data_IF_651950302883
#
_entry.id   IF_651950302883
#
_cell.length_a   1.000
_cell.length_b   1.000
_cell.length_c   1.000
_cell.angle_alpha   90.00
_cell.angle_beta   90.00
_cell.angle_gamma   90.00
#
_symmetry.space_group_name_H-M   'P 1'
#
loop_
_entity.id
_entity.type
_entity.pdbx_description
1 polymer ?
#
# COMPACT_ATOMS: atom_id res chain seq x y z
N UNK A 1 7.31 -56.02 5.60
CA UNK A 1 7.57 -55.05 4.61
C UNK A 1 6.46 -53.80 5.35
N UNK A 2 6.73 -52.84 5.44
CA UNK A 2 6.36 -51.92 6.03
C UNK A 2 5.76 -50.54 5.08
N UNK A 3 4.70 -50.53 5.23
CA UNK A 3 4.84 -49.36 3.92
C UNK A 3 4.68 -47.79 4.72
N UNK A 4 6.07 -46.54 4.12
CA UNK A 4 5.84 -45.83 4.95
C UNK A 4 4.71 -44.61 4.07
N UNK A 5 4.08 -44.01 4.70
CA UNK A 5 3.04 -43.12 4.96
C UNK A 5 3.39 -41.79 4.60
N UNK A 6 3.36 -41.25 2.75
CA UNK A 6 3.89 -40.15 2.58
C UNK A 6 3.21 -39.04 3.43
N UNK A 7 3.92 -38.51 4.34
CA UNK A 7 3.56 -37.40 5.48
C UNK A 7 3.46 -35.90 4.08
N UNK A 8 1.87 -36.14 3.98
CA UNK A 8 1.27 -34.41 3.17
C UNK A 8 2.12 -33.04 4.26
N UNK A 9 3.31 -32.73 3.98
CA UNK A 9 3.67 -31.72 4.39
C UNK A 9 2.81 -30.45 4.33
N UNK A 10 2.18 -30.53 5.19
CA UNK A 10 1.08 -28.62 5.01
C UNK A 10 2.34 -27.74 4.80
N UNK A 11 1.68 -26.99 3.82
CA UNK A 11 2.27 -26.22 3.47
C UNK A 11 2.57 -24.89 4.30
N UNK A 12 3.85 -24.56 4.61
CA UNK A 12 4.26 -23.84 5.42
C UNK A 12 3.54 -21.97 5.39
N UNK A 13 2.95 -21.75 5.82
CA UNK A 13 2.26 -20.31 6.41
C UNK A 13 3.09 -19.48 6.05
N UNK A 14 3.07 -18.44 4.68
CA UNK A 14 4.40 -17.66 5.16
C UNK A 14 3.57 -16.40 5.26
N UNK A 15 3.93 -15.37 5.36
CA UNK A 15 3.71 -14.04 4.63
C UNK A 15 2.49 -13.12 6.12
N UNK A 16 1.42 -12.86 5.61
CA UNK A 16 0.35 -12.11 6.57
C UNK A 16 -0.71 -13.38 6.83
N UNK A 17 -0.45 -14.66 6.37
CA UNK A 17 -1.28 -15.85 6.79
C UNK A 17 -0.77 -16.74 7.90
N UNK A 18 0.42 -16.08 8.54
CA UNK A 18 0.50 -16.11 9.76
C UNK A 18 -0.35 -15.39 10.61
N UNK A 19 -1.03 -14.13 10.46
CA UNK A 19 -1.89 -13.62 11.57
C UNK A 19 -3.28 -13.77 11.08
N UNK A 20 -3.63 -13.80 9.51
CA UNK A 20 -4.90 -13.54 9.04
C UNK A 20 -4.98 -15.01 7.99
N UNK A 21 -6.09 -15.31 8.62
CA UNK A 21 -6.61 -16.08 7.66
C UNK A 21 -7.37 -15.78 6.01
N UNK A 22 -7.53 -16.79 5.07
CA UNK A 22 -7.85 -16.37 3.68
C UNK A 22 -9.22 -15.38 3.77
N UNK A 23 -10.13 -15.77 4.80
CA UNK A 23 -11.39 -15.24 5.09
C UNK A 23 -10.98 -13.85 5.02
N UNK A 24 -10.32 -13.85 6.45
CA UNK A 24 -10.24 -12.41 7.16
C UNK A 24 -9.14 -11.56 6.21
N UNK A 25 -8.64 -12.21 5.77
CA UNK A 25 -7.49 -11.47 4.22
C UNK A 25 -8.85 -10.96 3.06
N UNK A 26 -9.55 -11.57 2.73
CA UNK A 26 -10.83 -11.52 1.58
C UNK A 26 -11.85 -10.34 2.17
N UNK A 27 -12.21 -10.74 3.33
CA UNK A 27 -13.20 -9.32 3.77
C UNK A 27 -12.98 -8.11 4.40
N UNK A 28 -11.05 -8.20 4.37
CA UNK A 28 -10.56 -6.92 3.89
C UNK A 28 -10.67 -6.14 3.34
N UNK A 29 -10.25 -7.08 2.43
CA UNK A 29 -9.77 -6.70 0.93
C UNK A 29 -11.21 -5.74 0.49
N UNK A 30 -12.18 -6.64 0.54
CA UNK A 30 -13.55 -6.37 0.16
C UNK A 30 -14.42 -5.08 1.03
N UNK A 31 -13.67 -4.52 1.99
CA UNK A 31 -14.27 -3.81 3.29
C UNK A 31 -15.35 -4.26 4.10
N UNK A 32 -15.53 -5.30 3.99
CA UNK A 32 -16.46 -5.96 5.26
C UNK A 32 -16.45 -6.60 6.70
N UNK A 33 -14.91 -6.18 6.83
CA UNK A 33 -14.20 -6.03 8.06
C UNK A 33 -13.13 -5.40 8.41
N UNK A 34 -12.68 -4.63 9.82
CA UNK A 34 -11.86 -3.93 10.46
C UNK A 34 -11.02 -5.05 11.16
N UNK A 35 -9.43 -5.08 10.69
CA UNK A 35 -8.75 -6.07 11.11
C UNK A 35 -8.41 -5.18 12.13
N UNK A 36 -8.25 -6.57 13.48
CA UNK A 36 -7.55 -5.83 15.07
C UNK A 36 -6.07 -5.66 14.80
N UNK A 37 -5.53 -4.59 14.54
CA UNK A 37 -3.90 -4.35 14.45
C UNK A 37 -3.33 -4.58 16.00
N UNK A 38 -1.49 -4.51 16.08
CA UNK A 38 -1.14 -4.46 17.53
C UNK A 38 -1.44 -3.11 17.91
N UNK A 39 -1.42 -3.44 19.22
CA UNK A 39 -1.67 -2.03 19.96
C UNK A 39 0.05 -0.94 20.09
N UNK A 40 1.08 -1.56 19.84
CA UNK A 40 2.84 -1.13 19.91
C UNK A 40 2.81 -1.47 19.04
N UNK A 41 4.31 -0.58 18.51
CA UNK A 41 5.04 -1.11 17.24
C UNK A 41 6.66 -1.25 18.09
N UNK A 42 7.34 -2.61 17.42
CA UNK A 42 8.50 -2.85 17.74
C UNK A 42 9.54 -1.86 18.17
N UNK A 43 10.01 -0.83 19.29
CA UNK A 43 11.01 0.08 19.03
C UNK A 43 11.99 -0.26 18.82
N UNK A 44 13.29 0.77 17.69
CA UNK A 44 14.63 0.74 18.14
C UNK A 44 15.11 2.09 18.02
N UNK A 45 15.58 2.31 18.89
CA UNK A 45 16.15 4.37 18.59
C UNK A 45 16.81 4.21 18.01
N UNK A 46 17.77 2.94 17.30
CA UNK A 46 19.10 3.39 15.99
C UNK A 46 18.30 3.47 14.72
N UNK A 47 17.22 2.57 14.57
CA UNK A 47 16.55 2.34 13.55
C UNK A 47 15.91 3.58 13.39
N UNK A 48 14.96 4.43 14.06
CA UNK A 48 14.35 5.56 14.27
C UNK A 48 14.84 6.21 13.60
N UNK A 49 16.25 7.06 14.11
CA UNK A 49 17.44 7.81 14.05
C UNK A 49 17.63 7.70 12.48
N UNK A 50 17.74 6.78 11.98
CA UNK A 50 18.52 6.52 10.73
C UNK A 50 18.21 7.17 9.46
N UNK A 51 17.20 7.96 9.06
CA UNK A 51 16.61 8.41 8.22
C UNK A 51 16.09 9.85 8.14
N UNK A 52 15.73 10.03 9.80
CA UNK A 52 15.53 11.50 10.03
C UNK A 52 15.51 12.91 9.58
N UNK A 53 17.10 12.63 9.06
CA UNK A 53 17.59 14.01 8.31
C UNK A 53 16.93 13.85 7.11
N UNK A 54 16.21 12.78 6.44
CA UNK A 54 15.34 12.66 4.53
C UNK A 54 14.14 13.22 5.07
N UNK A 55 13.76 12.81 6.28
CA UNK A 55 12.23 13.06 6.83
C UNK A 55 12.27 14.62 7.04
N UNK A 56 13.06 15.28 7.74
CA UNK A 56 13.53 17.08 7.75
C UNK A 56 13.42 17.45 6.65
N UNK A 57 14.19 16.82 5.50
CA UNK A 57 14.37 17.34 3.95
C UNK A 57 12.91 17.47 3.71
N UNK A 58 12.30 16.44 3.75
CA UNK A 58 10.86 16.13 3.52
C UNK A 58 10.14 17.25 3.59
N UNK A 59 10.05 17.25 5.15
CA UNK A 59 9.04 18.59 5.52
C UNK A 59 9.28 20.20 4.81
N UNK A 60 10.72 20.16 4.23
CA UNK A 60 10.93 21.16 3.39
C UNK A 60 10.53 21.57 2.42
N UNK A 61 10.07 20.54 1.45
CA UNK A 61 9.16 20.62 0.29
C UNK A 61 7.97 21.40 0.52
N UNK A 62 7.12 21.66 -0.42
CA UNK A 62 6.29 22.59 -1.06
C UNK A 62 5.11 21.31 -0.94
N UNK A 63 5.25 20.06 -1.28
CA UNK A 63 4.40 19.04 -0.81
C UNK A 63 4.19 18.32 0.12
N UNK A 64 4.92 18.75 1.45
CA UNK A 64 4.79 17.98 2.23
C UNK A 64 4.20 17.28 2.77
N UNK A 65 3.03 18.40 3.36
CA UNK A 65 1.28 17.78 3.71
C UNK A 65 0.80 17.40 2.94
N UNK A 66 0.61 17.51 2.15
CA UNK A 66 -0.33 16.51 1.22
C UNK A 66 0.59 15.01 0.67
N UNK A 67 1.94 14.81 0.64
CA UNK A 67 2.56 13.55 1.31
C UNK A 67 1.95 12.68 2.46
N UNK A 68 1.98 13.55 3.84
CA UNK A 68 1.59 13.26 4.62
C UNK A 68 0.29 12.09 4.88
N UNK A 69 -0.72 13.83 4.03
CA UNK A 69 -2.32 12.88 4.44
C UNK A 69 -2.40 11.74 3.30
N UNK A 70 -1.92 11.83 2.34
CA UNK A 70 -2.32 10.70 1.32
C UNK A 70 -1.60 9.62 1.79
N UNK A 71 -0.34 9.94 2.67
CA UNK A 71 0.19 8.15 3.26
C UNK A 71 -0.88 8.15 4.42
N UNK A 72 -0.92 9.08 5.37
CA UNK A 72 -2.30 8.35 6.35
C UNK A 72 -2.91 7.75 5.27
N UNK A 73 -3.59 8.16 4.42
CA UNK A 73 -4.94 7.79 3.80
C UNK A 73 -4.53 6.10 3.60
N UNK A 74 -3.30 5.92 2.74
CA UNK A 74 -2.72 4.77 2.14
C UNK A 74 -2.78 3.71 3.30
N UNK A 75 -2.18 4.05 4.40
CA UNK A 75 -1.57 2.85 5.66
C UNK A 75 -3.03 2.64 6.23
N UNK A 76 -3.79 3.46 5.81
CA UNK A 76 -5.24 3.23 7.09
C UNK A 76 -6.04 1.92 5.93
N UNK A 77 -6.26 2.79 4.88
CA UNK A 77 -7.20 1.95 3.99
C UNK A 77 -6.34 0.65 3.03
N UNK A 78 -5.11 0.55 3.14
CA UNK A 78 -4.60 -0.21 1.63
C UNK A 78 -2.97 -1.22 2.60
N UNK A 79 -3.04 -0.81 3.80
CA UNK A 79 -2.10 -2.11 4.58
C UNK A 79 -2.95 -2.68 5.64
N UNK A 80 -2.73 -4.21 5.56
CA UNK A 80 -3.36 -4.68 6.73
C UNK A 80 -2.48 -4.96 7.69
N UNK A 81 -2.96 -5.13 8.92
CA UNK A 81 -2.32 -5.26 10.55
C UNK A 81 -1.06 -4.24 10.43
N UNK A 82 -0.77 -2.82 9.45
CA UNK A 82 0.18 -1.89 9.11
C UNK A 82 1.02 -1.91 10.65
N UNK A 83 0.55 -1.95 12.27
CA UNK A 83 1.59 -2.11 13.44
C UNK A 83 1.99 -3.10 13.58
N UNK A 84 1.37 -4.39 13.09
CA UNK A 84 1.77 -5.41 13.84
C UNK A 84 2.94 -6.06 12.69
N UNK A 85 2.80 -5.60 11.41
CA UNK A 85 3.22 -6.22 10.46
C UNK A 85 4.30 -5.46 9.81
N UNK A 86 4.86 -4.34 10.23
CA UNK A 86 5.44 -2.88 9.67
C UNK A 86 7.03 -3.67 9.90
N UNK A 87 7.82 -2.89 8.83
CA UNK A 87 9.12 -2.81 8.47
C UNK A 87 9.78 -4.70 8.12
N UNK A 88 9.27 -5.80 7.95
CA UNK A 88 9.19 -7.55 8.29
C UNK A 88 8.73 -7.47 6.82
N UNK A 89 6.89 -7.27 6.45
CA UNK A 89 6.08 -8.08 5.61
C UNK A 89 5.75 -6.05 4.53
N UNK A 90 5.94 -4.67 5.22
CA UNK A 90 6.20 -3.69 3.74
C UNK A 90 7.35 -2.62 5.09
N UNK A 91 7.82 -1.83 4.04
CA UNK A 91 8.21 -0.53 4.68
C UNK A 91 8.08 0.43 3.77
N UNK A 92 8.19 1.78 4.30
CA UNK A 92 7.97 3.00 3.97
C UNK A 92 9.28 3.50 3.58
N UNK A 93 9.84 4.25 3.07
CA UNK A 93 10.88 4.92 2.12
C UNK A 93 11.21 6.60 2.38
N UNK A 94 11.80 7.19 2.74
CA UNK A 94 11.98 8.54 2.46
C UNK A 94 12.73 9.06 1.58
N UNK A 95 12.53 9.80 0.74
CA UNK A 95 13.64 10.38 -0.02
C UNK A 95 14.77 9.43 -0.96
N UNK A 96 13.97 8.59 -1.43
CA UNK A 96 14.66 7.08 -1.79
C UNK A 96 15.59 7.24 -2.78
N UNK A 97 17.08 7.00 -3.14
CA UNK A 97 18.14 7.41 -3.92
C UNK A 97 18.05 6.81 -5.35
N UNK A 98 16.92 6.12 -5.44
CA UNK A 98 16.97 4.96 -6.68
C UNK A 98 16.51 6.38 -7.70
N UNK A 99 16.76 5.83 -9.02
CA UNK A 99 15.82 6.62 -10.04
C UNK A 99 14.37 7.24 -9.99
N UNK A 100 14.08 8.24 -10.56
CA UNK A 100 12.76 8.54 -10.20
C UNK A 100 12.41 9.88 -9.55
N UNK A 101 13.07 10.25 -8.33
CA UNK A 101 13.27 11.29 -7.82
C UNK A 101 11.63 10.97 -6.82
N UNK A 102 11.62 9.95 -6.37
CA UNK A 102 10.40 10.04 -5.76
C UNK A 102 10.45 10.16 -4.34
N UNK A 103 9.34 11.00 -3.84
CA UNK A 103 9.32 11.36 -2.59
C UNK A 103 9.18 10.69 -0.98
N UNK A 104 8.34 9.65 -1.39
CA UNK A 104 8.53 8.51 -0.90
C UNK A 104 7.81 7.21 -1.42
N UNK A 105 7.64 5.92 -0.78
CA UNK A 105 7.51 4.75 -1.76
C UNK A 105 7.37 3.76 -0.46
N UNK A 106 6.72 2.98 -1.01
CA UNK A 106 5.99 1.89 0.41
C UNK A 106 6.45 0.32 -0.57
N UNK A 107 6.44 -0.83 -0.07
CA UNK A 107 7.32 -1.52 -0.66
C UNK A 107 7.24 -2.61 0.39
N UNK A 108 6.62 -4.20 -0.73
CA UNK A 108 6.77 -5.38 0.37
C UNK A 108 7.08 -6.67 -0.49
N UNK A 109 7.75 -7.59 0.42
CA UNK A 109 8.34 -8.66 -0.41
C UNK A 109 9.96 -7.62 -1.83
N UNK A 110 9.58 -8.13 -2.43
CA UNK A 110 10.62 -7.87 -3.67
C UNK A 110 10.17 -6.56 -4.35
N UNK A 111 8.81 -5.49 -4.26
CA UNK A 111 8.13 -5.02 -5.30
C UNK A 111 7.47 -3.66 -4.58
N UNK A 112 7.74 -2.61 -5.21
CA UNK A 112 7.43 -1.31 -4.97
C UNK A 112 5.49 -1.48 -5.18
N UNK A 113 4.90 -1.02 -4.12
CA UNK A 113 3.52 -0.92 -4.08
C UNK A 113 2.86 0.29 -4.57
N UNK A 114 3.64 1.51 -4.29
CA UNK A 114 2.89 2.75 -4.00
C UNK A 114 3.97 3.26 -4.12
N UNK A 115 4.28 4.91 -4.94
CA UNK A 115 5.33 5.87 -4.63
C UNK A 115 4.62 7.51 -4.42
N UNK A 116 5.31 7.84 -4.23
CA UNK A 116 4.70 9.71 -4.45
C UNK A 116 5.81 10.44 -5.17
N UNK A 117 5.76 11.32 -5.87
CA UNK A 117 6.79 12.12 -7.14
C UNK A 117 5.96 13.77 -6.54
N UNK A 118 7.09 14.62 -6.67
CA UNK A 118 6.82 15.57 -6.67
C UNK A 118 6.71 16.20 -8.30
N UNK A 119 5.16 17.12 -8.87
CA UNK A 119 4.85 17.15 -9.60
C UNK A 119 4.51 18.62 -10.05
N UNK A 120 5.98 18.97 -10.36
CA UNK A 120 5.50 20.94 -10.47
C UNK A 120 5.22 21.22 -9.14
N UNK A 121 4.15 22.04 -9.08
CA UNK A 121 3.57 22.61 -7.80
C UNK A 121 3.29 21.86 -6.65
N UNK A 122 2.14 20.45 -7.76
CA UNK A 122 1.50 19.16 -6.72
C UNK A 122 2.26 17.88 -6.77
N UNK A 123 1.86 17.49 -6.68
CA UNK A 123 2.21 15.94 -6.60
C UNK A 123 1.36 14.51 -7.65
N UNK A 124 1.73 13.18 -7.85
CA UNK A 124 1.60 12.48 -8.48
C UNK A 124 1.99 11.02 -7.92
N UNK A 125 1.12 10.40 -7.61
CA UNK A 125 1.19 8.93 -6.99
C UNK A 125 1.74 7.88 -8.34
N UNK A 126 1.70 6.82 -8.20
CA UNK A 126 2.19 5.90 -9.06
C UNK A 126 1.74 4.46 -8.03
N UNK A 127 0.46 3.81 -8.51
CA UNK A 127 0.33 2.82 -7.98
C UNK A 127 0.25 1.55 -8.31
N UNK A 128 1.46 0.40 -7.93
CA UNK A 128 1.52 -0.74 -9.02
C UNK A 128 -0.09 -1.71 -8.69
N UNK A 129 -0.48 -2.40 -9.59
CA UNK A 129 -1.96 -3.51 -8.83
C UNK A 129 -2.00 -4.43 -10.03
N UNK A 130 -2.59 -5.31 -10.17
CA UNK A 130 -2.87 -6.61 -10.94
C UNK A 130 -3.30 -5.46 -12.21
N UNK A 131 -3.22 -6.40 -13.50
CA UNK A 131 -3.69 -5.73 -14.93
C UNK A 131 -5.20 -6.20 -14.96
N UNK A 132 -5.04 -7.84 -14.51
CA UNK A 132 -6.96 -8.23 -14.48
C UNK A 132 -7.86 -6.90 -13.70
N UNK A 133 -7.27 -7.07 -12.54
CA UNK A 133 -8.23 -5.92 -11.95
C UNK A 133 -9.42 -4.94 -12.71
N UNK A 134 -8.35 -3.77 -13.54
CA UNK A 134 -8.34 -2.95 -14.59
C UNK A 134 -9.00 -3.63 -16.38
N UNK A 135 -8.88 -4.80 -16.54
CA UNK A 135 -9.66 -4.97 -17.62
C UNK A 135 -11.30 -5.32 -17.93
N UNK A 136 -11.36 -5.23 -18.81
CA UNK A 136 -12.99 -5.73 -18.53
C UNK A 136 -13.71 -6.60 -18.60
N UNK A 137 -12.83 -7.81 -18.83
CA UNK A 137 -12.86 -9.16 -19.15
C UNK A 137 -12.42 -9.96 -17.90
N UNK A 138 -11.20 -9.52 -16.55
CA UNK A 138 -10.27 -10.24 -16.02
C UNK A 138 -9.06 -10.65 -16.29
N UNK A 139 -8.95 -10.41 -17.93
CA UNK A 139 -7.79 -10.75 -18.38
C UNK A 139 -6.90 -10.19 -18.45
N UNK A 140 -5.66 -10.63 -18.86
CA UNK A 140 -4.29 -10.42 -18.89
C UNK A 140 -3.48 -9.37 -20.35
N UNK A 141 -4.50 -9.12 -20.96
CA UNK A 141 -4.71 -8.55 -22.41
C UNK A 141 -4.72 -7.22 -22.03
N UNK A 142 -3.45 -6.58 -22.74
CA UNK A 142 -3.13 -4.93 -22.23
C UNK A 142 -4.20 -4.49 -23.27
N UNK A 143 -4.83 -4.71 -24.59
CA UNK A 143 -6.05 -3.79 -24.88
C UNK A 143 -7.32 -3.95 -24.26
N UNK A 144 -7.40 -5.12 -23.27
CA UNK A 144 -8.69 -4.74 -22.74
C UNK A 144 -9.12 -4.02 -21.37
N UNK A 145 -8.12 -3.50 -21.42
CA UNK A 145 -8.29 -1.82 -20.17
C UNK A 145 -9.35 -1.13 -20.02
N UNK A 146 -9.91 -1.00 -18.94
CA UNK A 146 -10.95 -0.12 -18.88
C UNK A 146 -10.40 1.09 -18.93
N UNK A 147 -10.27 1.77 -19.78
CA UNK A 147 -10.07 2.99 -19.79
C UNK A 147 -10.86 3.90 -18.80
N UNK A 148 -12.56 3.94 -19.74
CA UNK A 148 -13.69 4.71 -19.16
C UNK A 148 -14.09 4.60 -17.60
N UNK A 149 -13.49 3.41 -17.16
CA UNK A 149 -13.58 3.39 -15.31
C UNK A 149 -12.17 4.25 -14.73
N UNK A 150 -10.87 3.69 -15.46
CA UNK A 150 -10.21 5.01 -14.85
C UNK A 150 -10.11 6.10 -14.86
N UNK A 151 -10.33 6.75 -15.89
CA UNK A 151 -10.95 8.24 -16.49
C UNK A 151 -11.70 8.49 -14.94
N UNK A 152 -12.92 7.80 -15.20
CA UNK A 152 -14.00 7.97 -13.96
C UNK A 152 -13.50 7.54 -12.50
N UNK A 153 -12.38 7.23 -12.38
CA UNK A 153 -11.51 7.69 -10.78
C UNK A 153 -10.84 8.38 -10.39
N UNK A 154 -11.01 9.38 -11.27
CA UNK A 154 -10.18 10.85 -10.72
C UNK A 154 -11.11 12.38 -11.27
N UNK A 155 -10.31 13.09 -10.84
CA UNK A 155 -10.77 14.55 -11.27
C UNK A 155 -11.23 14.93 -12.75
N UNK A 156 -10.63 14.95 -13.33
CA UNK A 156 -10.16 14.67 -14.97
C UNK A 156 -9.37 13.60 -15.93
N UNK A 157 -10.30 13.33 -16.65
CA UNK A 157 -9.34 12.10 -17.56
C UNK A 157 -7.72 12.32 -17.51
N UNK A 158 -7.32 13.79 -17.52
CA UNK A 158 -5.83 14.05 -17.87
C UNK A 158 -4.52 13.96 -16.81
N UNK A 159 -5.90 13.26 -15.46
CA UNK A 159 -5.05 13.08 -14.17
C UNK A 159 -4.49 11.76 -14.38
N UNK A 160 -4.98 10.57 -15.02
CA UNK A 160 -4.67 9.69 -15.13
C UNK A 160 -3.97 9.59 -16.19
N UNK A 161 -2.71 8.34 -16.14
CA UNK A 161 -2.13 7.21 -17.01
C UNK A 161 -2.18 6.11 -16.57
N UNK A 162 -1.21 5.29 -17.66
CA UNK A 162 -1.23 4.05 -17.03
C UNK A 162 0.18 3.81 -17.65
N UNK A 163 0.85 2.20 -17.57
CA UNK A 163 2.06 1.40 -18.39
C UNK A 163 1.60 0.29 -17.83
N UNK A 164 2.75 -0.50 -18.70
CA UNK A 164 3.05 -2.33 -17.91
C UNK A 164 4.53 -2.50 -17.81
N UNK A 165 4.70 -2.53 -16.60
CA UNK A 165 5.86 -2.86 -16.07
C UNK A 165 6.22 -4.66 -16.54
N UNK A 166 7.28 -4.69 -16.56
CA UNK A 166 7.88 -6.25 -16.39
C UNK A 166 7.44 -7.37 -15.31
N UNK A 167 6.75 -7.96 -15.78
CA UNK A 167 6.11 -9.07 -15.11
C UNK A 167 4.65 -9.52 -15.41
N UNK A 168 4.57 -10.50 -14.96
CA UNK A 168 2.94 -11.03 -15.39
C UNK A 168 1.67 -10.44 -14.76
N UNK A 169 0.73 -10.16 -14.82
CA UNK A 169 -0.52 -9.58 -14.43
C UNK A 169 0.33 -8.36 -13.92
N UNK A 170 1.36 -7.20 -13.91
CA UNK A 170 1.60 -6.44 -13.37
C UNK A 170 0.96 -4.97 -14.15
N UNK A 171 0.89 -3.81 -13.36
CA UNK A 171 0.04 -2.82 -14.16
C UNK A 171 -0.09 -1.27 -13.25
N UNK A 172 0.51 -0.22 -13.79
CA UNK A 172 1.44 0.69 -13.43
C UNK A 172 0.15 1.73 -13.39
N UNK A 173 -0.21 2.37 -12.98
CA UNK A 173 -1.15 3.74 -13.15
C UNK A 173 -0.23 4.85 -12.38
N UNK A 174 -0.47 5.74 -12.81
CA UNK A 174 -0.29 7.13 -12.40
C UNK A 174 -1.34 7.96 -12.54
N UNK A 175 -1.92 8.99 -11.47
CA UNK A 175 -2.45 9.28 -10.93
C UNK A 175 -2.18 11.29 -10.40
N UNK A 176 -2.45 12.72 -10.96
CA UNK A 176 -1.88 13.68 -10.82
C UNK A 176 -2.84 14.02 -9.51
N UNK A 177 -2.12 15.14 -8.68
CA UNK A 177 -3.13 16.26 -7.78
C UNK A 177 -3.79 15.07 -6.98
N UNK A 178 -3.66 15.90 -5.74
CA UNK A 178 -4.14 15.11 -4.20
C UNK A 178 -5.80 14.65 -4.52
N UNK A 179 -6.75 15.44 -5.25
CA UNK A 179 -8.46 15.46 -5.42
C UNK A 179 -8.56 13.93 -6.13
N UNK A 180 -7.74 14.01 -7.45
CA UNK A 180 -7.49 12.93 -7.99
C UNK A 180 -7.07 11.41 -7.19
N UNK A 181 -6.02 11.48 -6.49
CA UNK A 181 -5.30 10.47 -5.67
C UNK A 181 -6.32 10.06 -4.46
N UNK A 182 -7.23 11.09 -4.48
CA UNK A 182 -8.26 10.75 -2.78
C UNK A 182 -9.89 10.25 -4.02
N UNK A 183 -10.08 10.53 -4.62
CA UNK A 183 -11.25 10.27 -5.60
C UNK A 183 -10.94 8.51 -6.20
N UNK A 184 -8.95 8.59 -6.87
CA UNK A 184 -9.15 7.20 -7.10
C UNK A 184 -9.27 5.88 -5.47
N UNK A 185 -8.79 6.44 -4.55
CA UNK A 185 -8.85 5.81 -3.47
C UNK A 185 -10.03 5.61 -2.98
N UNK A 186 -10.82 6.51 -3.09
CA UNK A 186 -12.46 6.58 -2.39
C UNK A 186 -13.18 5.26 -3.74
N UNK A 187 -12.66 5.08 -4.79
CA UNK A 187 -13.35 4.09 -5.73
C UNK A 187 -13.34 3.05 -5.30
N UNK A 188 -14.25 2.21 -4.82
CA UNK A 188 -14.31 0.59 -4.58
C UNK A 188 -13.68 -0.14 -5.32
N UNK A 189 -13.54 -0.27 -6.57
CA UNK A 189 -13.11 -0.71 -7.20
C UNK A 189 -11.02 -1.12 -7.23
N UNK A 190 -11.12 0.62 -7.61
CA UNK A 190 -9.84 0.87 -7.63
C UNK A 190 -9.16 0.42 -5.92
N UNK A 191 -9.62 0.44 -4.78
CA UNK A 191 -9.07 0.46 -3.64
C UNK A 191 -9.03 -1.23 -3.24
N UNK A 192 -10.26 -2.19 -3.75
CA UNK A 192 -9.83 -3.04 -3.71
C UNK A 192 -8.66 -3.97 -4.54
N UNK A 193 -8.65 -3.96 -6.15
CA UNK A 193 -7.05 -3.59 -6.90
C UNK A 193 -6.17 -3.64 -5.71
N UNK A 194 -5.91 -2.01 -5.15
CA UNK A 194 -4.79 -1.71 -4.38
C UNK A 194 -4.62 -2.75 -2.95
N UNK A 195 -5.59 -3.35 -2.48
CA UNK A 195 -5.44 -4.22 -1.28
C UNK A 195 -4.66 -5.37 -1.57
N UNK A 196 -5.87 -6.12 -2.61
CA UNK A 196 -5.36 -7.27 -3.24
C UNK A 196 -3.87 -7.68 -3.91
N UNK A 197 -3.70 -6.59 -4.24
CA UNK A 197 -1.83 -6.60 -5.07
C UNK A 197 -1.01 -6.28 -3.56
N UNK A 198 -1.33 -5.25 -2.72
CA UNK A 198 -0.70 -5.41 -1.28
C UNK A 198 -0.72 -6.79 -0.79
N UNK A 199 -1.48 -7.84 -0.44
CA UNK A 199 -1.95 -8.63 -0.35
C UNK A 199 -1.04 -9.55 -0.55
N UNK A 200 -1.05 -9.61 -1.98
CA UNK A 200 -0.25 -10.81 -2.91
C UNK A 200 1.16 -10.65 -2.68
N UNK A 201 1.34 -9.24 -2.14
CA UNK A 201 2.95 -9.02 -2.12
C UNK A 201 3.25 -9.07 -0.61
N UNK A 202 2.76 -8.65 0.20
CA UNK A 202 2.79 -9.40 1.70
C UNK A 202 2.51 -10.46 2.18
N UNK A 203 2.17 -11.18 1.67
CA UNK A 203 1.75 -13.18 1.33
C UNK A 203 3.26 -13.53 1.18
N UNK A 204 3.78 -12.92 0.24
CA UNK A 204 5.17 -13.69 -0.37
C UNK A 204 6.22 -13.82 0.79
N UNK A 205 5.79 -13.23 2.20
CA UNK A 205 6.93 -13.27 3.24
C UNK A 205 7.48 -11.93 3.44
N UNK A 206 9.29 -11.93 4.17
CA UNK A 206 9.47 -10.77 4.56
C UNK A 206 9.83 -9.96 2.93
N UNK A 207 9.83 -8.50 3.51
CA UNK A 207 10.22 -7.69 2.63
C UNK A 207 12.04 -7.22 2.61
N UNK A 208 12.34 -6.88 1.07
CA UNK A 208 13.44 -7.01 1.06
C UNK A 208 14.06 -5.39 1.27
N UNK A 209 13.22 -4.11 1.35
CA UNK A 209 13.69 -3.13 1.46
C UNK A 209 13.76 -2.75 3.10
N UNK A 210 13.82 -3.70 4.48
CA UNK A 210 13.40 -3.59 5.01
C UNK A 210 14.74 -2.55 5.89
N UNK A 211 15.15 -2.52 5.45
CA UNK A 211 16.74 -1.70 5.70
C UNK A 211 16.36 -0.06 5.53
N UNK A 212 15.94 0.35 3.98
CA UNK A 212 15.27 1.83 4.19
C UNK A 212 13.80 2.30 4.43
N UNK A 213 13.48 1.46 5.37
CA UNK A 213 12.62 1.86 6.10
C UNK A 213 12.64 3.10 7.03
N UNK A 214 12.01 3.96 6.80
CA UNK A 214 11.80 5.33 7.32
C UNK A 214 10.63 5.38 8.44
N UNK A 215 11.27 5.18 9.99
CA UNK A 215 10.15 5.10 11.11
C UNK A 215 9.11 6.43 11.46
N UNK A 216 9.91 7.62 10.96
CA UNK A 216 9.28 9.08 11.43
C UNK A 216 8.40 9.27 10.26
N UNK A 217 8.49 8.66 8.80
CA UNK A 217 7.46 8.49 7.98
C UNK A 217 5.99 7.81 8.16
N UNK A 218 6.49 6.53 8.80
CA UNK A 218 5.71 5.57 9.04
C UNK A 218 5.01 5.71 10.30
N UNK A 219 5.37 6.84 12.03
CA UNK A 219 4.70 7.03 12.48
C UNK A 219 3.63 8.18 11.97
N UNK A 220 3.81 9.17 11.06
CA UNK A 220 2.89 10.21 10.06
C UNK A 220 1.56 9.25 9.57
N UNK A 221 1.89 7.78 9.02
CA UNK A 221 1.12 7.06 8.36
C UNK A 221 0.44 6.67 8.93
N UNK A 222 0.53 6.43 10.56
CA UNK A 222 -0.14 5.37 11.36
C UNK A 222 -0.89 6.17 12.50
N UNK A 223 -0.66 7.57 12.75
CA UNK A 223 -1.33 8.36 13.44
C UNK A 223 -2.62 8.49 13.69
N UNK A 224 -3.44 8.59 12.21
CA UNK A 224 -4.94 7.97 12.26
C UNK A 224 -5.66 7.29 12.63
N UNK A 225 -4.79 6.21 12.98
CA UNK A 225 -5.89 4.81 13.50
C UNK A 225 -6.49 4.98 15.01
N UNK A 226 -6.14 5.47 15.81
CA UNK A 226 -6.45 6.10 17.17
C UNK A 226 -8.24 7.10 17.06
N UNK A 227 -8.52 7.63 16.06
CA UNK A 227 -9.55 8.56 16.00
C UNK A 227 -10.72 7.60 16.12
N UNK A 228 -10.88 6.85 16.27
CA UNK A 228 -12.85 5.69 16.37
C UNK A 228 -12.86 4.98 17.26
N UNK A 229 -12.68 5.39 18.69
CA UNK A 229 -13.32 5.25 19.72
C UNK A 229 -14.62 5.71 20.38
N UNK A 230 -14.77 6.83 20.32
CA UNK A 230 -15.31 7.58 21.14
C UNK A 230 -16.48 8.78 20.24
N UNK A 231 -17.62 8.12 19.79
CA UNK A 231 -18.56 8.56 19.33
C UNK A 231 -19.91 7.99 20.41
N UNK A 232 -20.61 9.07 21.17
CA UNK A 232 -20.91 8.47 22.30
C UNK A 232 -22.70 8.49 21.59
N UNK A 233 -23.61 7.69 21.33
CA UNK A 233 -24.91 8.00 20.80
C UNK A 233 -25.50 8.31 21.49
N UNK A 234 -25.72 10.30 21.29
CA UNK A 234 -26.53 10.73 21.47
C UNK A 234 -27.95 10.59 20.83
N UNK A 235 -28.84 9.84 21.71
CA UNK A 235 -30.44 9.89 21.05
C UNK A 235 -30.60 11.13 22.20
N UNK A 236 -31.66 11.59 21.84
CA UNK A 236 -32.57 12.75 22.03
C UNK A 236 -33.43 12.51 21.22
#
# INVERSE_FOLDING_TARGET
MVSEVSANRRPKTTGLRRFLDLQQQRDWMHGKTILRDADERPESLELRLRYVARFEKLLTRPQAQEVLEILRRYGRDCIPIPRQTERYYWSVSCLPSTPGKALVRINASWMELFSLYADGGGIRALFLVHLSDFTTDHSLDQGRVDEAFLEGCVMTPEDVGYFFPRGEDIFGIKVRGCSSIDKFLAAPRALRAVRAFNLTHMNRGRNAYQASHCYSLADHMLSGAERRQFEPSTVS
#
